data_IF_580786321554
#
_entry.id   IF_580786321554
#
_cell.length_a   1.000
_cell.length_b   1.000
_cell.length_c   1.000
_cell.angle_alpha   90.00
_cell.angle_beta   90.00
_cell.angle_gamma   90.00
#
_symmetry.space_group_name_H-M   'P 1'
#
loop_
_entity.id
_entity.type
_entity.pdbx_description
1 polymer ?
#
# COMPACT_ATOMS: atom_id res chain seq x y z
N UNK A 1 7.74 23.67 -3.54
CA UNK A 1 6.78 22.74 -4.17
C UNK A 1 7.16 21.35 -2.97
N UNK A 2 5.76 21.27 -1.75
CA UNK A 2 5.95 20.41 -0.83
C UNK A 2 5.65 19.37 -1.12
N UNK A 3 6.54 18.44 -1.54
CA UNK A 3 6.51 17.54 -1.13
C UNK A 3 6.24 16.22 -0.24
N UNK A 4 4.82 16.22 0.06
CA UNK A 4 4.34 15.44 1.30
C UNK A 4 4.68 13.91 0.89
N UNK A 5 5.63 13.37 1.47
CA UNK A 5 5.61 11.87 1.50
C UNK A 5 4.71 10.86 2.51
N UNK A 6 3.33 10.44 2.10
CA UNK A 6 2.92 9.64 3.22
C UNK A 6 2.70 8.24 2.96
N UNK A 7 3.14 7.37 3.80
CA UNK A 7 2.93 6.01 3.26
C UNK A 7 2.35 5.04 2.85
N UNK A 8 2.85 4.01 2.42
CA UNK A 8 1.65 2.75 1.52
C UNK A 8 2.39 1.56 1.50
N UNK A 9 3.03 1.46 0.60
CA UNK A 9 3.89 0.52 0.19
C UNK A 9 4.52 0.44 -1.12
N UNK A 10 5.85 -0.04 -1.50
CA UNK A 10 6.63 -0.05 -3.02
C UNK A 10 6.86 -1.42 -3.36
N UNK A 11 6.52 -2.64 -4.27
CA UNK A 11 6.30 -3.32 -4.32
C UNK A 11 8.33 -3.27 -5.26
N UNK A 12 9.49 -4.38 -5.12
CA UNK A 12 10.48 -4.22 -5.45
C UNK A 12 10.65 -5.78 -5.83
N UNK A 13 11.38 -6.12 -7.22
CA UNK A 13 11.82 -7.47 -6.92
C UNK A 13 13.17 -7.47 -6.56
N UNK A 14 13.85 -8.91 -6.26
CA UNK A 14 15.06 -9.79 -5.20
C UNK A 14 16.09 -8.32 -5.34
N UNK A 15 16.79 -8.15 -6.94
CA UNK A 15 17.24 -7.13 -7.04
C UNK A 15 17.36 -5.48 -7.17
N UNK A 16 16.21 -5.41 -6.63
CA UNK A 16 15.66 -3.80 -5.82
C UNK A 16 14.48 -2.92 -7.47
N UNK A 17 14.76 -3.59 -8.12
CA UNK A 17 13.89 -3.00 -9.04
C UNK A 17 12.09 -3.01 -8.77
N UNK A 18 12.03 -1.43 -8.62
CA UNK A 18 10.36 -1.02 -8.21
C UNK A 18 9.19 -1.59 -9.70
N UNK A 19 8.33 -2.39 -9.59
CA UNK A 19 7.32 -3.05 -9.96
C UNK A 19 6.58 -2.70 -9.56
N UNK A 20 5.82 -1.83 -8.47
CA UNK A 20 4.71 -0.99 -8.54
C UNK A 20 4.65 -0.04 -7.24
N UNK A 21 4.30 0.88 -7.30
CA UNK A 21 4.11 2.33 -6.73
C UNK A 21 2.36 2.27 -6.27
N UNK A 22 2.29 1.86 -4.87
CA UNK A 22 0.83 1.55 -4.03
C UNK A 22 0.30 2.74 -3.73
N UNK A 23 0.88 4.09 -3.54
CA UNK A 23 0.25 4.90 -2.30
C UNK A 23 -0.46 5.88 -3.24
N UNK A 24 -1.20 5.70 -2.03
CA UNK A 24 -2.83 6.35 -2.01
C UNK A 24 -2.73 7.76 -1.59
N UNK A 25 -2.90 8.46 -3.04
CA UNK A 25 -2.91 10.43 -2.82
C UNK A 25 -3.68 10.98 -2.29
N UNK A 26 -4.88 10.18 -1.89
CA UNK A 26 -6.42 10.48 -1.87
C UNK A 26 -6.10 10.51 -0.02
N UNK A 27 -5.36 9.70 1.10
CA UNK A 27 -5.22 9.56 2.00
C UNK A 27 -6.19 8.96 3.17
N UNK A 28 -6.91 7.96 1.84
CA UNK A 28 -8.45 7.29 2.69
C UNK A 28 -7.87 6.00 3.24
N UNK A 29 -6.20 5.77 3.11
CA UNK A 29 -5.65 4.56 4.47
C UNK A 29 -4.30 5.22 5.07
N UNK A 30 -4.54 6.40 6.04
CA UNK A 30 -3.27 7.08 6.46
C UNK A 30 -2.18 6.06 7.42
N UNK A 31 -2.63 4.81 7.60
CA UNK A 31 -1.48 4.00 8.25
C UNK A 31 -1.98 2.97 7.61
N UNK A 32 -1.05 2.38 6.58
CA UNK A 32 -0.49 0.93 6.38
C UNK A 32 0.58 0.88 6.96
N UNK A 33 0.51 -0.58 7.30
CA UNK A 33 1.78 -1.10 7.43
C UNK A 33 2.54 -2.37 6.87
N UNK A 34 2.14 -2.68 5.93
CA UNK A 34 2.01 -3.81 5.07
C UNK A 34 1.34 -4.33 4.27
N UNK A 35 1.71 -5.03 3.23
CA UNK A 35 0.78 -5.36 2.34
C UNK A 35 0.53 -7.24 1.83
N UNK A 36 -0.42 -7.82 2.17
CA UNK A 36 -0.25 -9.67 1.86
C UNK A 36 -1.05 -9.50 0.00
N UNK A 37 0.26 -10.17 -0.61
CA UNK A 37 -0.17 -10.23 -2.24
C UNK A 37 -1.09 -11.27 -2.25
N UNK A 38 -2.08 -11.54 -2.94
CA UNK A 38 -2.84 -13.11 -3.41
C UNK A 38 -3.24 -13.09 -5.22
N UNK A 39 -3.24 -14.08 -5.76
CA UNK A 39 -3.76 -13.76 -7.16
C UNK A 39 -5.15 -12.89 -7.71
N UNK A 40 -5.80 -12.69 -6.51
CA UNK A 40 -6.68 -11.89 -7.00
C UNK A 40 -6.87 -10.45 -6.21
N UNK A 41 -5.80 -9.99 -5.23
CA UNK A 41 -6.23 -9.12 -4.40
C UNK A 41 -4.98 -8.48 -3.47
N UNK A 42 -5.14 -7.49 -3.19
CA UNK A 42 -3.96 -6.99 -1.97
C UNK A 42 -5.06 -6.64 -1.07
N UNK A 43 -3.90 -7.36 0.04
CA UNK A 43 -4.95 -7.07 1.41
C UNK A 43 -3.78 -6.00 2.31
N UNK A 44 -4.57 -5.16 2.83
CA UNK A 44 -3.88 -4.07 3.62
C UNK A 44 -3.88 -4.33 5.17
N UNK A 45 -2.44 -4.31 5.50
CA UNK A 45 -2.84 -4.00 7.03
C UNK A 45 -2.38 -2.66 7.92
N UNK A 46 -3.37 -2.36 8.46
CA UNK A 46 -3.78 -1.48 9.06
C UNK A 46 -3.95 -1.14 10.10
N UNK A 47 -3.53 -0.42 11.23
CA UNK A 47 -3.43 0.31 12.56
C UNK A 47 -4.87 0.85 12.66
N UNK A 48 -5.86 1.05 11.52
CA UNK A 48 -7.34 1.71 11.84
C UNK A 48 -7.96 0.78 12.01
N UNK A 49 -8.89 0.48 12.76
CA UNK A 49 -9.65 -0.22 13.52
C UNK A 49 -11.06 -0.60 12.46
N UNK A 50 -11.13 0.10 11.47
CA UNK A 50 -12.37 -0.18 10.81
C UNK A 50 -13.11 -0.88 9.68
N UNK A 51 -11.92 -2.39 9.89
CA UNK A 51 -12.34 -3.39 9.13
C UNK A 51 -11.09 -4.11 7.99
N UNK A 52 -11.37 -5.12 7.42
CA UNK A 52 -10.37 -5.56 6.34
C UNK A 52 -10.42 -4.67 5.00
N UNK A 53 -9.46 -4.04 4.66
CA UNK A 53 -9.46 -3.37 3.47
C UNK A 53 -8.23 -4.07 2.41
N UNK A 54 -8.60 -3.89 1.03
CA UNK A 54 -8.18 -4.57 -0.27
C UNK A 54 -8.63 -3.79 -1.25
N UNK A 55 -7.57 -3.66 -1.90
CA UNK A 55 -7.26 -3.74 -3.48
C UNK A 55 -7.80 -4.73 -4.61
N UNK A 56 -8.54 -4.89 -5.24
CA UNK A 56 -8.77 -5.61 -6.46
C UNK A 56 -7.25 -5.27 -7.48
N UNK A 57 -7.09 -6.63 -7.89
CA UNK A 57 -5.47 -6.99 -9.28
C UNK A 57 -6.16 -6.14 -10.11
#
# INVERSE_FOLDING_TARGET
>A
MKRIVLFYAIAFTEDGRVVADLQDPSGAFPKVTGVTETADRLYLHTLNPRGLAWLAR
#
